data_IF_593626357434
#
_entry.id   IF_593626357434
#
_cell.length_a   1.000
_cell.length_b   1.000
_cell.length_c   1.000
_cell.angle_alpha   90.00
_cell.angle_beta   90.00
_cell.angle_gamma   90.00
#
_symmetry.space_group_name_H-M   'P 1'
#
loop_
_entity.id
_entity.type
_entity.pdbx_description
1 polymer ?
#
# COMPACT_ATOMS: atom_id res chain seq x y z
N UNK A 1 -10.41 12.70 0.21
CA UNK A 1 -9.53 11.74 0.93
C UNK A 1 -8.54 12.20 1.13
N UNK A 2 -8.29 12.35 2.66
CA UNK A 2 -7.15 13.03 3.27
C UNK A 2 -5.28 12.12 2.72
N UNK A 3 -4.66 12.99 2.58
CA UNK A 3 -2.92 12.47 2.41
C UNK A 3 -2.47 12.13 3.22
N UNK A 4 -1.40 11.00 3.32
CA UNK A 4 -0.53 10.51 4.35
C UNK A 4 0.80 9.98 3.87
N UNK A 5 2.01 9.99 4.82
CA UNK A 5 3.13 9.14 4.61
C UNK A 5 3.32 8.28 5.46
N UNK A 6 2.37 7.16 6.03
CA UNK A 6 2.40 6.39 7.44
C UNK A 6 3.05 5.06 7.12
N UNK A 7 4.01 4.81 7.43
CA UNK A 7 4.75 3.34 7.42
C UNK A 7 3.56 2.17 7.68
N UNK A 8 3.50 1.19 7.09
CA UNK A 8 2.59 0.15 7.42
C UNK A 8 3.27 -1.22 7.45
N UNK A 9 2.85 -2.55 7.78
CA UNK A 9 3.14 -3.63 7.96
C UNK A 9 1.72 -4.22 7.39
N UNK A 10 1.67 -4.90 6.38
CA UNK A 10 1.28 -5.21 5.17
C UNK A 10 1.07 -6.58 5.11
N UNK A 11 0.02 -7.53 5.18
CA UNK A 11 -0.31 -9.35 5.41
C UNK A 11 -1.01 -9.52 4.38
N UNK A 12 -0.42 -10.86 3.43
CA UNK A 12 -0.95 -10.44 1.86
C UNK A 12 -1.68 -12.17 1.86
N UNK A 13 -2.04 -12.39 1.19
CA UNK A 13 -2.71 -13.79 0.41
C UNK A 13 -1.65 -14.88 -0.16
N UNK A 14 -2.11 -15.63 -0.84
CA UNK A 14 -1.42 -16.54 -1.48
C UNK A 14 -1.08 -16.44 -2.80
N UNK A 15 -2.51 -14.68 -3.29
CA UNK A 15 -2.34 -14.35 -4.43
C UNK A 15 -1.88 -12.76 -4.01
N UNK A 16 -0.91 -13.17 -3.53
CA UNK A 16 0.24 -11.53 -2.94
C UNK A 16 -0.92 -10.11 -3.06
N UNK A 17 -2.14 -10.68 -2.80
CA UNK A 17 -3.38 -9.47 -2.43
C UNK A 17 -3.36 -8.89 -0.87
N UNK A 18 -3.86 -7.51 -0.53
CA UNK A 18 -2.97 -7.38 1.51
C UNK A 18 -4.69 -7.74 1.38
N UNK A 19 -4.59 -7.98 2.67
CA UNK A 19 -5.74 -8.85 3.86
C UNK A 19 -5.67 -7.94 5.01
N UNK A 20 -4.92 -7.59 5.20
CA UNK A 20 -4.89 -6.70 6.73
C UNK A 20 -3.48 -5.99 6.72
N UNK A 21 -3.45 -4.67 7.60
CA UNK A 21 -2.72 -3.96 7.58
C UNK A 21 -2.40 -3.17 9.35
N UNK A 22 -1.08 -2.81 9.46
CA UNK A 22 -1.08 -2.59 10.61
C UNK A 22 -0.67 -0.93 10.39
N UNK A 23 -1.24 -0.21 10.92
CA UNK A 23 -0.50 1.69 10.56
C UNK A 23 -1.10 2.24 12.14
N UNK A 24 -0.40 3.19 12.20
CA UNK A 24 -0.52 4.35 13.43
C UNK A 24 -0.74 3.36 14.41
N UNK A 25 0.06 2.03 14.75
CA UNK A 25 0.00 1.13 16.15
C UNK A 25 -1.47 0.21 16.45
N UNK A 26 -2.03 0.20 14.96
CA UNK A 26 -3.44 -0.30 15.06
C UNK A 26 -3.97 -1.50 13.47
N UNK A 27 -4.59 -1.98 13.55
CA UNK A 27 -4.69 -3.32 12.81
C UNK A 27 -5.74 -2.82 12.30
N UNK A 28 -5.70 -3.23 10.92
CA UNK A 28 -7.31 -3.08 10.08
C UNK A 28 -7.22 -4.21 9.19
N UNK A 29 -8.36 -4.86 8.82
CA UNK A 29 -8.69 -5.81 8.49
C UNK A 29 -9.19 -5.49 6.78
N UNK A 30 -9.15 -5.52 5.86
CA UNK A 30 -9.44 -5.83 4.43
C UNK A 30 -10.41 -6.18 3.98
N UNK A 31 -11.96 -5.52 4.07
CA UNK A 31 -13.02 -6.23 3.63
C UNK A 31 -12.98 -6.27 2.16
N UNK A 32 -12.79 -5.46 1.43
CA UNK A 32 -12.76 -5.11 -0.25
C UNK A 32 -11.49 -4.52 -0.80
N UNK A 33 -11.09 -5.20 -1.71
CA UNK A 33 -10.09 -4.70 -2.85
C UNK A 33 -10.76 -3.69 -3.95
N UNK A 34 -10.53 -2.95 -3.95
CA UNK A 34 -11.54 -1.61 -4.60
C UNK A 34 -10.98 -1.45 -6.31
N UNK A 35 -10.81 -2.32 -7.24
CA UNK A 35 -10.90 -2.53 -8.41
C UNK A 35 -9.16 -3.29 -8.51
N UNK A 36 -8.64 -3.59 -10.11
CA UNK A 36 -7.34 -3.87 -9.92
C UNK A 36 -6.32 -3.33 -9.17
N UNK A 37 -4.96 -3.84 -8.49
CA UNK A 37 -4.18 -2.73 -8.37
C UNK A 37 -2.67 -2.01 -9.77
N UNK A 38 -2.28 -1.17 -9.73
CA UNK A 38 -1.64 -0.36 -10.58
C UNK A 38 -0.40 -0.60 -10.18
N UNK A 39 0.70 -0.94 -11.14
CA UNK A 39 2.11 -0.63 -11.17
C UNK A 39 2.56 0.78 -11.92
N UNK A 40 3.61 1.18 -11.05
CA UNK A 40 4.57 2.19 -11.69
C UNK A 40 6.07 1.63 -11.43
N UNK A 41 6.76 2.33 -12.44
CA UNK A 41 8.28 1.74 -12.56
C UNK A 41 9.57 3.06 -12.40
N UNK A 42 9.65 3.31 -10.85
CA UNK A 42 10.74 4.21 -10.63
C UNK A 42 11.37 4.61 -11.67
N UNK A 43 12.08 5.91 -12.54
CA UNK A 43 13.02 6.24 -12.72
C UNK A 43 14.22 5.70 -12.89
N UNK A 44 15.05 4.61 -13.38
CA UNK A 44 16.24 3.80 -13.37
C UNK A 44 17.44 4.64 -13.58
N UNK A 45 17.29 6.16 -14.37
CA UNK A 45 18.46 6.84 -14.31
C UNK A 45 18.71 7.95 -13.20
N UNK A 46 17.71 8.06 -12.19
CA UNK A 46 18.11 8.35 -11.38
C UNK A 46 19.26 8.39 -10.24
N UNK A 47 20.25 9.02 -9.37
CA UNK A 47 21.05 8.73 -8.92
C UNK A 47 20.52 7.80 -7.65
N UNK A 48 19.19 7.92 -6.94
CA UNK A 48 18.74 7.52 -6.62
C UNK A 48 18.44 6.43 -6.05
N UNK A 49 17.76 5.70 -7.76
CA UNK A 49 17.31 4.09 -7.75
C UNK A 49 18.70 3.37 -9.23
N UNK A 50 19.84 4.39 -9.64
CA UNK A 50 20.26 3.42 -10.45
C UNK A 50 21.19 2.23 -9.79
N UNK A 51 20.82 1.33 -10.23
CA UNK A 51 21.41 -0.17 -9.36
C UNK A 51 20.53 -0.83 -8.94
N UNK A 52 19.53 -0.47 -8.20
CA UNK A 52 17.98 -0.93 -8.15
C UNK A 52 17.68 -2.07 -8.98
N UNK A 53 17.43 -3.09 -8.72
CA UNK A 53 16.50 -4.16 -9.76
C UNK A 53 15.31 -3.61 -9.94
N UNK A 54 14.74 -4.10 -10.84
CA UNK A 54 12.99 -3.57 -11.55
C UNK A 54 11.94 -3.89 -10.33
N UNK A 55 12.32 -4.66 -9.53
CA UNK A 55 11.10 -5.09 -7.97
C UNK A 55 11.62 -3.79 -7.29
N UNK A 56 12.74 -3.59 -6.78
CA UNK A 56 12.78 -2.18 -6.28
C UNK A 56 12.76 -1.21 -6.18
N UNK A 57 12.06 -1.22 -7.66
CA UNK A 57 11.61 -0.09 -8.30
C UNK A 57 10.20 0.14 -8.95
N UNK A 58 9.67 -1.06 -8.47
CA UNK A 58 8.53 -1.24 -9.14
C UNK A 58 7.52 -0.98 -7.57
N UNK A 59 6.69 0.22 -8.06
CA UNK A 59 5.38 0.92 -6.86
C UNK A 59 3.99 0.22 -7.28
N UNK A 60 3.69 -0.56 -6.32
CA UNK A 60 2.47 -1.06 -6.32
C UNK A 60 1.57 0.15 -5.65
N UNK A 61 -0.04 0.03 -6.14
CA UNK A 61 -0.92 0.88 -5.44
C UNK A 61 -2.14 0.04 -5.17
N UNK A 62 -2.56 -0.05 -4.16
CA UNK A 62 -3.68 -0.55 -3.92
C UNK A 62 -4.71 0.32 -3.31
N UNK A 63 -6.23 0.25 -3.86
CA UNK A 63 -7.11 1.00 -2.83
C UNK A 63 -8.18 -0.21 -2.77
N UNK A 64 -8.45 -0.15 -1.02
CA UNK A 64 -8.84 -1.09 -0.15
C UNK A 64 -9.95 -0.30 0.68
N UNK A 65 -10.77 -1.15 0.35
CA UNK A 65 -12.05 -0.92 1.79
C UNK A 65 -11.37 -1.54 3.29
N UNK A 66 -11.25 -1.10 4.35
CA UNK A 66 -10.02 -1.59 5.34
C UNK A 66 -11.46 -0.81 6.68
N UNK A 67 -11.81 -2.01 7.69
CA UNK A 67 -12.65 -1.76 8.53
C UNK A 67 -11.28 -1.82 9.18
N UNK A 68 -11.73 -0.36 10.44
CA UNK A 68 -11.13 -0.33 11.61
C UNK A 68 -12.01 -0.43 12.77
N UNK A 69 -11.51 -0.20 14.25
CA UNK A 69 -12.43 -0.55 14.99
C UNK A 69 -13.79 0.20 15.32
N UNK A 70 -13.74 1.37 14.64
CA UNK A 70 -15.04 2.16 14.86
C UNK A 70 -16.05 2.31 13.47
N UNK A 71 -15.02 2.50 12.24
CA UNK A 71 -15.45 2.79 10.89
C UNK A 71 -14.43 2.05 10.00
N UNK A 72 -15.35 1.91 9.05
CA UNK A 72 -14.56 1.09 7.79
C UNK A 72 -14.06 2.43 6.93
N UNK A 73 -13.40 2.44 6.31
CA UNK A 73 -12.71 4.12 5.07
C UNK A 73 -11.79 3.01 4.33
N UNK A 74 -12.07 3.69 2.78
CA UNK A 74 -10.75 3.66 1.64
C UNK A 74 -9.85 4.30 2.49
N UNK A 75 -8.61 3.17 1.86
CA UNK A 75 -7.40 3.08 2.00
C UNK A 75 -6.50 3.18 0.85
N UNK A 76 -5.62 3.85 0.18
CA UNK A 76 -4.54 3.64 -0.52
C UNK A 76 -3.56 3.11 0.05
N UNK A 77 -3.10 1.68 0.09
CA UNK A 77 -1.72 1.74 0.23
C UNK A 77 -0.77 1.40 -1.13
N UNK A 78 0.43 1.55 -0.65
CA UNK A 78 1.55 1.79 -1.45
C UNK A 78 2.50 1.11 -1.34
N UNK A 79 2.99 -0.20 -1.84
CA UNK A 79 4.09 -1.00 -2.32
C UNK A 79 5.07 -0.30 -2.96
N UNK A 80 6.50 -0.31 -2.48
CA UNK A 80 7.59 -0.22 -3.23
C UNK A 80 9.06 -1.14 -2.31
N UNK A 81 9.39 -2.26 -3.47
CA UNK A 81 9.98 -3.00 -2.44
C UNK A 81 9.21 -4.33 -1.59
N UNK A 82 9.99 -3.60 -0.80
CA UNK A 82 9.34 -4.79 0.58
C UNK A 82 8.74 -3.29 1.67
N UNK A 83 8.96 -2.06 1.34
CA UNK A 83 8.26 -1.22 2.18
C UNK A 83 6.79 -1.12 1.78
N UNK A 84 5.84 -1.24 2.36
CA UNK A 84 4.76 -0.37 2.90
C UNK A 84 4.16 0.58 3.21
N UNK A 85 3.24 1.36 2.85
CA UNK A 85 2.87 2.87 3.30
C UNK A 85 1.23 2.96 2.92
N UNK A 86 0.85 3.30 3.97
CA UNK A 86 -0.50 4.28 3.69
C UNK A 86 -0.59 5.69 3.19
N UNK A 87 -0.80 5.99 2.17
CA UNK A 87 -0.35 7.19 1.47
C UNK A 87 -2.09 7.98 0.61
N UNK A 88 -3.08 7.37 1.41
CA UNK A 88 -4.41 8.20 1.22
C UNK A 88 -5.65 7.50 2.24
N UNK A 89 -6.62 8.18 3.11
CA UNK A 89 -7.52 7.86 3.31
C UNK A 89 -8.91 8.43 3.24
N UNK A 90 -9.91 7.92 2.44
CA UNK A 90 -11.36 8.48 2.62
C UNK A 90 -12.42 7.87 3.28
N UNK A 91 -12.80 8.29 4.52
CA UNK A 91 -14.16 7.54 5.09
C UNK A 91 -15.31 8.08 4.97
#
# INVERSE_FOLDING_TARGET
MRRYDEPATVHTDDNEQPTRFTAWGRDYAIAEILGPHWEEVLPWWTGEHAGQSLEERTVRHYRVRANGRQKSAVVELVQTGEEWRVVAVED
#
